data_IF_612201752489
#
_entry.id   IF_612201752489
#
_cell.length_a   1.000
_cell.length_b   1.000
_cell.length_c   1.000
_cell.angle_alpha   90.00
_cell.angle_beta   90.00
_cell.angle_gamma   90.00
#
_symmetry.space_group_name_H-M   'P 1'
#
loop_
_entity.id
_entity.type
_entity.pdbx_description
1 polymer ?
#
# COMPACT_ATOMS: atom_id res chain seq x y z
N UNK A 1 -14.02 18.80 -65.97
CA UNK A 1 -14.65 19.29 -64.25
C UNK A 1 -15.05 18.46 -64.11
N UNK A 2 -15.43 17.17 -63.93
CA UNK A 2 -14.50 16.95 -62.73
C UNK A 2 -13.88 15.93 -62.13
N UNK A 3 -12.80 15.72 -61.53
CA UNK A 3 -12.16 14.65 -61.48
C UNK A 3 -12.58 13.66 -60.10
N UNK A 4 -11.99 12.56 -61.03
CA UNK A 4 -11.66 10.92 -60.29
C UNK A 4 -11.02 11.39 -59.20
N UNK A 5 -12.05 11.20 -57.74
CA UNK A 5 -10.68 11.41 -56.52
C UNK A 5 -10.17 9.97 -55.87
N UNK A 6 -9.19 10.17 -55.62
CA UNK A 6 -8.01 8.47 -55.32
C UNK A 6 -9.18 8.07 -54.13
N UNK A 7 -8.98 6.95 -53.76
CA UNK A 7 -9.47 5.65 -52.58
C UNK A 7 -7.88 6.02 -51.95
N UNK A 8 -8.08 6.20 -50.40
CA UNK A 8 -6.99 5.32 -50.07
C UNK A 8 -7.38 4.80 -48.57
N UNK A 9 -6.59 3.96 -48.51
CA UNK A 9 -7.15 2.78 -47.44
C UNK A 9 -7.05 3.24 -46.14
N UNK A 10 -7.39 3.44 -45.00
CA UNK A 10 -7.17 3.94 -43.87
C UNK A 10 -6.25 2.67 -43.16
N UNK A 11 -4.85 2.87 -42.46
CA UNK A 11 -4.00 1.84 -42.11
C UNK A 11 -4.58 1.76 -40.10
N UNK A 12 -5.16 1.24 -40.15
CA UNK A 12 -5.59 0.31 -38.69
C UNK A 12 -4.22 0.09 -37.78
N UNK A 13 -3.82 0.99 -37.31
CA UNK A 13 -2.44 1.16 -36.45
C UNK A 13 -3.07 0.44 -35.14
N UNK A 14 -3.31 -0.79 -34.90
CA UNK A 14 -2.96 -1.42 -33.46
C UNK A 14 -2.18 -0.90 -32.65
N UNK A 15 -2.14 -0.32 -32.12
CA UNK A 15 -1.41 0.06 -30.73
C UNK A 15 -1.57 -0.90 -29.51
N UNK A 16 -0.69 -2.08 -29.94
CA UNK A 16 -0.56 -2.64 -29.03
C UNK A 16 0.46 -2.38 -28.10
N UNK A 17 0.47 -1.64 -26.72
CA UNK A 17 1.49 -1.17 -25.58
C UNK A 17 1.23 -2.33 -24.65
N UNK A 18 2.09 -3.55 -24.92
CA UNK A 18 2.41 -4.54 -23.92
C UNK A 18 3.83 -3.92 -23.41
N UNK A 19 3.35 -3.06 -22.52
CA UNK A 19 3.84 -2.72 -21.20
C UNK A 19 4.79 -3.72 -20.65
N UNK A 20 5.94 -4.62 -21.17
CA UNK A 20 6.66 -5.73 -20.00
C UNK A 20 7.34 -4.62 -18.93
N UNK A 21 7.01 -5.44 -17.84
CA UNK A 21 7.70 -4.32 -16.59
C UNK A 21 9.19 -5.20 -16.92
N UNK A 22 10.53 -4.14 -17.45
CA UNK A 22 11.58 -4.32 -16.89
C UNK A 22 11.69 -4.10 -15.34
N UNK A 23 12.39 -5.48 -14.94
CA UNK A 23 12.60 -5.64 -13.17
C UNK A 23 14.59 -4.87 -12.99
N UNK A 24 14.25 -3.96 -13.11
CA UNK A 24 15.56 -2.72 -12.44
C UNK A 24 16.68 -4.25 -11.78
N UNK A 25 17.45 -4.55 -12.31
CA UNK A 25 18.24 -5.28 -11.51
C UNK A 25 19.59 -3.95 -10.92
N UNK A 26 19.22 -3.51 -10.19
CA UNK A 26 20.44 -3.12 -9.48
C UNK A 26 21.27 -3.58 -8.83
N UNK A 27 22.20 -4.21 -9.40
CA UNK A 27 23.53 -5.08 -8.35
C UNK A 27 24.14 -3.39 -8.83
N UNK A 28 24.09 -2.40 -7.65
CA UNK A 28 25.62 -1.60 -7.61
C UNK A 28 26.07 -1.32 -5.44
N UNK A 29 26.90 -2.24 -5.94
CA UNK A 29 27.63 -2.62 -4.55
C UNK A 29 28.73 -1.66 -4.46
N UNK A 30 29.41 -0.94 -3.57
CA UNK A 30 30.01 -0.23 -3.03
C UNK A 30 29.70 0.67 -1.70
N UNK A 31 30.41 -0.18 -0.64
CA UNK A 31 30.45 0.05 0.21
C UNK A 31 31.69 1.13 0.33
N UNK A 32 30.66 2.40 1.19
CA UNK A 32 32.19 3.75 1.60
C UNK A 32 31.72 3.93 3.17
N UNK A 33 32.12 3.14 3.69
CA UNK A 33 32.21 2.66 5.20
C UNK A 33 32.97 4.40 6.07
N UNK A 34 32.13 5.14 6.36
CA UNK A 34 32.81 6.25 6.73
C UNK A 34 32.58 5.71 8.35
N UNK A 35 33.75 5.84 8.87
CA UNK A 35 34.40 5.91 10.17
C UNK A 35 34.54 6.73 10.82
N UNK A 36 33.84 7.81 12.07
CA UNK A 36 34.12 8.59 12.78
C UNK A 36 35.58 8.30 14.02
N UNK A 37 36.25 9.84 13.78
CA UNK A 37 37.95 9.67 14.43
C UNK A 37 37.52 9.80 15.62
N UNK A 38 38.10 8.71 16.28
CA UNK A 38 37.92 9.11 18.16
C UNK A 38 37.06 7.82 19.07
N UNK A 39 37.82 6.94 19.77
CA UNK A 39 37.75 6.55 20.58
C UNK A 39 38.93 4.97 20.67
N UNK A 40 40.12 5.89 21.73
CA UNK A 40 41.01 5.21 22.36
C UNK A 40 40.56 4.22 23.29
N UNK A 41 40.86 2.74 23.35
CA UNK A 41 40.84 1.99 24.11
C UNK A 41 42.01 0.89 23.95
N UNK A 42 43.18 1.26 24.30
CA UNK A 42 44.04 0.53 24.39
C UNK A 42 43.95 -1.12 24.93
N UNK A 43 44.06 -1.68 24.13
CA UNK A 43 44.22 -3.30 24.85
C UNK A 43 45.08 -4.24 24.21
N UNK A 44 46.30 -4.41 25.21
CA UNK A 44 47.09 -5.48 24.91
C UNK A 44 46.91 -6.70 25.21
N UNK A 45 46.57 -7.47 23.94
CA UNK A 45 46.33 -8.72 23.70
C UNK A 45 47.49 -9.99 24.50
N UNK A 46 46.98 -10.40 25.51
CA UNK A 46 47.71 -11.61 26.33
C UNK A 46 47.58 -12.56 25.68
N UNK A 47 49.22 -12.96 24.61
CA UNK A 47 49.41 -14.61 24.47
C UNK A 47 48.93 -15.35 25.25
N UNK A 48 47.66 -16.04 24.35
CA UNK A 48 47.12 -17.23 25.06
C UNK A 48 47.83 -18.33 24.42
N UNK A 49 48.59 -19.28 25.10
CA UNK A 49 48.78 -20.62 24.62
C UNK A 49 47.78 -21.59 25.09
N UNK A 50 47.27 -22.55 24.10
CA UNK A 50 46.52 -23.41 23.85
C UNK A 50 46.66 -24.50 24.10
N UNK A 51 47.02 -24.72 25.72
CA UNK A 51 47.27 -25.76 26.08
C UNK A 51 45.95 -26.87 26.05
N UNK A 52 45.99 -28.20 26.06
CA UNK A 52 44.51 -28.87 26.03
C UNK A 52 43.80 -29.20 27.76
N UNK A 53 44.57 -28.22 28.67
CA UNK A 53 44.05 -27.86 29.96
C UNK A 53 42.87 -27.07 30.60
N UNK A 54 42.71 -26.69 29.13
CA UNK A 54 41.47 -25.61 29.08
C UNK A 54 40.03 -26.29 29.04
N UNK A 55 39.73 -26.33 30.31
CA UNK A 55 38.19 -26.74 30.41
C UNK A 55 37.26 -25.51 29.77
N UNK A 56 36.64 -26.67 28.59
CA UNK A 56 35.44 -25.66 27.83
C UNK A 56 34.26 -24.93 28.72
N UNK A 57 34.56 -23.64 28.75
CA UNK A 57 33.61 -22.90 29.16
C UNK A 57 32.21 -22.73 28.71
N UNK A 58 31.11 -23.33 28.65
CA UNK A 58 30.07 -23.68 28.08
C UNK A 58 29.76 -22.38 27.35
N UNK A 59 29.20 -21.87 26.30
CA UNK A 59 29.15 -20.49 25.96
C UNK A 59 27.69 -20.38 26.72
N UNK A 60 28.19 -18.98 26.93
CA UNK A 60 26.84 -18.15 27.76
C UNK A 60 25.29 -18.37 27.07
N UNK A 61 24.46 -18.80 27.42
CA UNK A 61 23.38 -18.68 27.16
C UNK A 61 22.55 -18.07 26.35
N UNK A 62 22.19 -18.24 25.48
CA UNK A 62 21.81 -16.99 23.79
C UNK A 62 20.40 -16.24 24.95
N UNK A 63 21.14 -14.87 24.73
CA UNK A 63 20.09 -13.97 25.55
C UNK A 63 18.70 -14.05 25.32
N UNK A 64 17.90 -14.40 25.66
CA UNK A 64 16.28 -14.58 26.20
C UNK A 64 15.63 -13.44 24.99
N UNK A 65 14.86 -13.57 24.28
CA UNK A 65 13.74 -12.89 23.08
C UNK A 65 13.36 -11.76 24.22
N UNK A 66 14.32 -10.49 24.00
CA UNK A 66 13.40 -9.58 24.85
C UNK A 66 12.83 -8.53 23.45
N UNK A 67 11.46 -8.59 23.11
CA UNK A 67 11.30 -7.34 23.00
C UNK A 67 10.99 -6.14 23.06
N UNK A 68 11.62 -5.16 22.60
CA UNK A 68 11.38 -3.72 22.80
C UNK A 68 9.64 -3.23 23.27
N UNK A 69 8.78 -3.82 22.49
CA UNK A 69 7.57 -3.71 22.24
C UNK A 69 7.05 -4.65 22.78
N UNK A 70 5.96 -4.61 24.10
CA UNK A 70 4.57 -5.14 24.23
C UNK A 70 4.25 -6.46 23.10
N UNK A 71 4.30 -7.48 23.29
CA UNK A 71 3.64 -8.13 21.68
C UNK A 71 2.38 -7.99 21.44
N UNK A 72 1.71 -7.36 20.09
CA UNK A 72 0.32 -7.06 20.09
C UNK A 72 0.03 -5.29 19.95
N UNK A 73 -1.55 -5.96 19.80
CA UNK A 73 -2.02 -4.39 19.02
C UNK A 73 -2.21 -3.75 20.46
N UNK A 74 -1.62 -2.73 20.93
CA UNK A 74 -2.12 -1.46 21.87
C UNK A 74 -3.32 -0.78 21.39
N UNK A 75 -4.20 -1.60 21.78
CA UNK A 75 -5.42 -0.72 22.21
C UNK A 75 -5.43 0.43 23.85
N UNK A 76 -4.46 0.94 23.57
CA UNK A 76 -4.50 2.53 24.58
C UNK A 76 -5.96 2.97 24.43
N UNK A 77 -7.00 2.70 23.95
CA UNK A 77 -7.76 3.37 23.58
C UNK A 77 -9.17 2.45 24.65
N UNK A 78 -8.78 1.45 24.91
CA UNK A 78 -9.47 0.16 25.41
C UNK A 78 -9.30 -0.08 26.82
N UNK A 79 -8.73 1.05 27.62
CA UNK A 79 -8.45 0.68 28.81
C UNK A 79 -9.66 0.62 30.05
N UNK A 80 -10.93 0.07 29.34
CA UNK A 80 -12.37 0.45 30.81
C UNK A 80 -13.13 -0.62 29.57
N UNK A 81 -14.14 -1.24 30.27
CA UNK A 81 -15.24 -1.52 30.03
C UNK A 81 -16.63 -0.80 29.21
N UNK A 82 -16.43 0.58 29.30
CA UNK A 82 -17.14 1.52 28.94
C UNK A 82 -16.23 2.47 27.04
N UNK A 83 -14.80 2.18 27.07
CA UNK A 83 -14.38 2.74 26.02
C UNK A 83 -13.92 1.45 25.40
N UNK A 84 -14.41 -0.05 26.07
CA UNK A 84 -14.73 -0.60 25.12
C UNK A 84 -15.80 -0.79 24.11
N UNK A 85 -16.89 -0.19 24.64
CA UNK A 85 -17.80 -0.02 24.21
C UNK A 85 -18.13 0.75 22.98
N UNK A 86 -17.32 1.62 22.91
CA UNK A 86 -17.19 2.40 21.26
C UNK A 86 -16.22 1.35 20.22
N UNK A 87 -16.03 0.11 20.67
CA UNK A 87 -15.85 -1.24 19.16
C UNK A 87 -17.43 -1.84 19.23
N UNK A 88 -18.58 -1.74 19.85
CA UNK A 88 -19.35 -2.64 18.60
C UNK A 88 -20.45 -2.75 17.91
N UNK A 89 -19.34 -1.24 17.10
CA UNK A 89 -20.16 -1.80 15.50
C UNK A 89 -18.88 -1.67 14.75
N UNK A 90 -19.41 -2.87 13.48
CA UNK A 90 -18.20 -3.63 12.40
C UNK A 90 -17.51 -2.41 12.38
N UNK A 91 -17.96 -1.12 11.91
CA UNK A 91 -17.06 0.21 11.61
C UNK A 91 -16.16 0.44 12.47
N UNK A 92 -16.13 0.41 13.58
CA UNK A 92 -15.26 0.57 14.69
C UNK A 92 -13.76 -0.10 14.54
N UNK A 93 -14.85 -1.59 14.52
CA UNK A 93 -13.47 -2.69 14.31
C UNK A 93 -12.55 -2.50 13.03
N UNK A 94 -13.48 -2.46 11.90
CA UNK A 94 -12.84 -2.06 10.59
C UNK A 94 -11.30 -0.87 10.83
N UNK A 95 -12.26 0.02 11.27
CA UNK A 95 -11.19 1.58 11.77
C UNK A 95 -9.81 0.70 12.51
N UNK A 96 -9.79 -0.26 12.90
CA UNK A 96 -8.43 -0.54 13.80
C UNK A 96 -7.54 -0.88 12.55
N UNK A 97 -7.82 -1.55 11.56
CA UNK A 97 -7.29 -1.71 10.25
C UNK A 97 -6.34 -0.74 9.45
N UNK A 98 -7.52 -0.31 9.20
CA UNK A 98 -7.39 1.46 8.37
C UNK A 98 -7.59 2.43 9.56
N UNK A 99 -6.74 2.61 10.20
CA UNK A 99 -6.50 3.43 11.16
C UNK A 99 -6.22 5.25 10.20
N UNK A 100 -6.95 6.00 11.36
CA UNK A 100 -6.80 7.40 10.71
C UNK A 100 -5.70 7.78 10.18
N UNK A 101 -4.42 7.55 10.56
CA UNK A 101 -3.08 7.96 10.08
C UNK A 101 -2.74 7.36 8.95
N UNK A 102 -2.96 6.13 8.69
CA UNK A 102 -3.03 5.29 7.53
C UNK A 102 -3.54 5.64 5.92
N UNK A 103 -5.02 5.78 6.71
CA UNK A 103 -5.72 6.60 5.54
C UNK A 103 -5.78 7.69 5.12
N UNK A 104 -4.90 8.80 6.20
CA UNK A 104 -4.57 10.19 5.56
C UNK A 104 -3.31 10.09 4.65
N UNK A 105 -1.99 9.04 5.17
CA UNK A 105 -0.92 8.46 4.39
C UNK A 105 -1.41 8.09 2.91
N UNK A 106 -2.40 7.20 3.25
CA UNK A 106 -2.68 7.08 1.93
C UNK A 106 -2.85 7.99 0.54
N UNK A 107 -4.71 8.73 0.96
CA UNK A 107 -4.77 10.05 0.46
C UNK A 107 -4.22 10.97 -0.15
N UNK A 108 -2.65 11.43 1.01
CA UNK A 108 -1.77 12.13 0.62
C UNK A 108 -1.23 11.30 -0.51
N UNK A 109 -0.49 10.44 -0.72
CA UNK A 109 0.09 9.68 -1.86
C UNK A 109 -0.39 9.84 -2.72
N UNK A 110 -1.70 9.05 -3.17
CA UNK A 110 -2.84 9.18 -4.23
C UNK A 110 -3.14 10.89 -4.72
N UNK A 111 -3.01 11.70 -3.66
CA UNK A 111 -3.51 12.74 -4.18
C UNK A 111 -2.38 13.60 -4.92
N UNK A 112 -1.08 13.12 -4.07
CA UNK A 112 0.11 14.03 -4.71
C UNK A 112 0.48 12.98 -6.17
N UNK A 113 0.32 12.02 -6.22
CA UNK A 113 0.88 10.89 -7.34
C UNK A 113 -0.41 11.59 -8.67
N UNK A 114 -1.30 11.84 -8.30
CA UNK A 114 -2.41 12.30 -9.45
C UNK A 114 -2.39 13.69 -9.84
N UNK A 115 -1.78 14.72 -9.44
CA UNK A 115 -1.07 15.73 -9.20
C UNK A 115 -0.04 15.96 -10.05
N UNK A 116 1.06 15.48 -10.05
CA UNK A 116 2.07 14.94 -10.94
C UNK A 116 2.09 14.40 -11.92
N UNK A 117 1.18 12.94 -12.04
CA UNK A 117 0.84 12.56 -12.95
C UNK A 117 -0.51 12.81 -14.15
N UNK A 118 -1.18 13.33 -13.60
CA UNK A 118 -2.72 13.09 -13.86
C UNK A 118 -2.81 14.02 -15.11
N UNK A 119 -1.98 14.84 -15.60
CA UNK A 119 -2.15 15.47 -16.62
C UNK A 119 -1.41 15.18 -17.78
N UNK A 120 -0.39 14.01 -17.90
CA UNK A 120 -0.33 13.31 -19.02
C UNK A 120 -0.96 11.52 -18.93
N UNK A 121 -1.82 11.42 -18.49
CA UNK A 121 -2.69 9.96 -18.19
C UNK A 121 -4.35 10.75 -18.83
N UNK A 122 -4.95 9.17 -19.06
CA UNK A 122 -6.09 9.57 -19.70
C UNK A 122 -7.11 10.48 -19.31
N UNK A 123 -8.46 10.64 -19.87
CA UNK A 123 -9.31 11.70 -19.96
C UNK A 123 -9.60 11.98 -18.02
N UNK A 124 -9.70 10.75 -17.59
CA UNK A 124 -10.41 9.95 -16.18
C UNK A 124 -9.57 10.91 -15.23
N UNK A 125 -8.02 10.89 -15.05
CA UNK A 125 -7.01 12.21 -14.37
C UNK A 125 -7.05 13.53 -14.35
N UNK A 126 -8.02 13.75 -15.59
CA UNK A 126 -8.09 15.43 -16.00
C UNK A 126 -9.25 16.24 -14.77
N UNK A 127 -9.95 14.98 -14.54
CA UNK A 127 -11.35 15.19 -13.52
C UNK A 127 -11.17 14.43 -12.25
N UNK A 128 -10.07 14.63 -12.17
CA UNK A 128 -9.34 14.05 -10.85
C UNK A 128 -9.60 14.95 -9.94
N UNK A 129 -10.15 14.65 -8.71
CA UNK A 129 -10.74 15.46 -7.25
C UNK A 129 -9.51 15.22 -6.03
N UNK A 130 -9.51 15.93 -5.12
CA UNK A 130 -8.49 15.60 -4.11
C UNK A 130 -9.49 14.22 -3.20
N UNK A 131 -8.71 13.61 -2.68
CA UNK A 131 -9.21 12.26 -2.38
C UNK A 131 -9.46 12.34 -0.79
N UNK A 132 -10.46 11.98 -0.36
CA UNK A 132 -10.46 13.02 1.02
C UNK A 132 -10.66 11.18 2.00
N UNK A 133 -10.60 10.90 3.39
CA UNK A 133 -10.33 9.81 3.92
C UNK A 133 -11.87 9.41 4.27
N UNK A 134 -12.96 10.04 4.00
CA UNK A 134 -14.46 10.03 3.89
C UNK A 134 -14.71 8.77 3.00
N UNK A 135 -14.02 9.67 1.43
CA UNK A 135 -14.10 8.86 0.21
C UNK A 135 -13.53 7.50 0.24
N UNK A 136 -12.26 7.68 0.72
CA UNK A 136 -11.68 6.63 0.75
C UNK A 136 -12.60 5.26 1.62
N UNK A 137 -13.22 5.63 2.86
CA UNK A 137 -13.86 5.13 3.93
C UNK A 137 -15.42 4.49 2.43
N UNK A 138 -15.77 5.28 1.59
CA UNK A 138 -16.86 5.17 1.03
C UNK A 138 -16.40 3.84 0.14
N UNK A 139 -15.33 4.10 -0.69
CA UNK A 139 -14.74 2.89 -1.26
C UNK A 139 -14.52 2.28 -0.97
N UNK A 140 -13.35 1.35 0.35
CA UNK A 140 -13.69 0.40 0.77
C UNK A 140 -15.02 -0.43 0.68
N UNK A 141 -16.14 0.32 1.67
CA UNK A 141 -17.48 -0.01 1.86
C UNK A 141 -17.96 -0.68 0.55
N UNK A 142 -17.89 -0.09 -0.90
CA UNK A 142 -17.77 -0.25 -1.75
C UNK A 142 -17.57 -1.50 -2.56
N UNK A 143 -16.26 -1.95 -2.02
CA UNK A 143 -15.21 -2.80 -2.36
C UNK A 143 -16.25 -3.95 -1.76
N UNK A 144 -16.23 -3.94 -0.41
CA UNK A 144 -16.72 -4.89 0.58
C UNK A 144 -18.58 -5.80 0.04
N UNK A 145 -19.49 -4.36 -0.53
CA UNK A 145 -20.29 -4.86 -0.96
C UNK A 145 -20.15 -5.52 -2.42
N UNK A 146 -19.40 -5.14 -3.34
CA UNK A 146 -18.99 -6.01 -4.36
C UNK A 146 -18.06 -7.50 -4.20
N UNK A 147 -17.68 -7.07 -3.37
CA UNK A 147 -17.06 -8.94 -2.72
C UNK A 147 -18.78 -9.65 -2.45
N UNK A 148 -19.58 -9.09 -1.48
CA UNK A 148 -21.00 -9.43 -1.00
C UNK A 148 -21.53 -9.95 -2.62
N UNK A 149 -21.86 -9.05 -3.05
CA UNK A 149 -22.83 -9.11 -4.21
C UNK A 149 -22.06 -9.53 -5.58
N UNK A 150 -22.80 -10.56 -5.90
CA UNK A 150 -21.63 -10.77 -7.26
C UNK A 150 -22.87 -10.81 -8.52
N UNK A 151 -22.05 -10.00 -9.43
CA UNK A 151 -22.75 -9.18 -10.51
C UNK A 151 -21.94 -9.64 -12.06
N UNK A 152 -22.44 -9.81 -12.66
CA UNK A 152 -21.74 -10.19 -14.20
C UNK A 152 -20.53 -8.86 -14.50
N UNK A 153 -21.04 -8.17 -14.41
CA UNK A 153 -19.67 -7.05 -14.95
C UNK A 153 -19.98 -5.50 -13.86
N UNK A 154 -18.95 -5.27 -13.57
CA UNK A 154 -18.73 -4.12 -12.58
C UNK A 154 -19.09 -2.98 -12.85
N UNK A 155 -19.80 -2.90 -14.02
CA UNK A 155 -20.37 -1.66 -14.93
C UNK A 155 -22.27 -1.90 -14.43
N UNK A 156 -22.37 -2.80 -14.39
CA UNK A 156 -23.51 -3.04 -14.00
C UNK A 156 -24.02 -3.17 -12.74
N UNK A 157 -23.13 -2.92 -11.60
CA UNK A 157 -23.30 -2.33 -10.59
C UNK A 157 -23.87 -0.77 -10.13
N UNK A 158 -23.59 0.38 -11.56
CA UNK A 158 -23.93 1.40 -11.62
C UNK A 158 -25.10 1.59 -12.46
N UNK A 159 -25.79 0.26 -13.07
CA UNK A 159 -26.85 -0.17 -13.96
C UNK A 159 -27.96 0.70 -13.64
N UNK A 160 -28.89 1.57 -13.93
CA UNK A 160 -30.53 2.04 -14.56
C UNK A 160 -31.27 1.18 -14.79
N UNK A 161 -31.12 0.16 -15.43
CA UNK A 161 -31.96 -1.07 -15.32
C UNK A 161 -32.65 -1.33 -15.01
N UNK A 162 -33.91 -1.63 -15.15
CA UNK A 162 -35.02 -2.03 -13.71
C UNK A 162 -34.51 -3.40 -12.99
N UNK A 163 -33.35 -4.25 -13.69
CA UNK A 163 -32.95 -5.64 -12.99
C UNK A 163 -31.70 -5.19 -11.66
N UNK A 164 -31.23 -3.77 -12.04
CA UNK A 164 -30.32 -3.98 -11.27
C UNK A 164 -30.80 -2.22 -10.65
N UNK A 165 -31.72 -2.01 -9.95
CA UNK A 165 -31.81 -0.60 -9.36
C UNK A 165 -32.38 -1.12 -8.29
N UNK A 166 -32.02 -2.21 -7.34
CA UNK A 166 -31.88 -2.15 -6.22
C UNK A 166 -30.55 -2.33 -6.04
N UNK A 167 -29.38 -2.39 -6.64
CA UNK A 167 -28.08 -1.92 -6.21
C UNK A 167 -27.73 -0.67 -5.99
N UNK A 168 -26.81 -0.97 -4.85
CA UNK A 168 -26.47 0.61 -3.73
C UNK A 168 -25.36 1.42 -4.20
N UNK A 169 -24.21 0.95 -5.22
CA UNK A 169 -23.31 1.35 -5.74
C UNK A 169 -23.37 2.66 -5.77
N UNK A 170 -24.02 3.22 -6.84
CA UNK A 170 -24.31 4.50 -7.09
C UNK A 170 -24.80 5.32 -6.05
N UNK A 171 -25.21 4.83 -5.11
CA UNK A 171 -25.47 5.74 -3.50
C UNK A 171 -24.47 6.21 -3.09
N UNK A 172 -23.52 5.00 -3.26
CA UNK A 172 -22.03 5.28 -2.18
C UNK A 172 -21.08 6.14 -2.90
N UNK A 173 -20.86 5.70 -4.52
CA UNK A 173 -19.73 6.57 -5.36
C UNK A 173 -20.26 6.58 -6.64
N UNK A 174 -20.20 7.37 -7.38
CA UNK A 174 -20.42 7.96 -9.20
C UNK A 174 -19.44 6.58 -9.87
N UNK A 175 -19.48 6.49 -11.35
CA UNK A 175 -19.04 5.49 -11.84
C UNK A 175 -17.87 6.01 -12.06
N UNK A 176 -17.72 7.51 -12.76
CA UNK A 176 -16.75 8.49 -13.06
C UNK A 176 -15.98 9.10 -12.28
#
# INVERSE_FOLDING_TARGET
>A
MDSDSDYQPETDVDSSDDEVWELIDSSDDSDDENIPPNSTLNATQPNVNYGYDVLDTMPEAPASFLPERVPGIQLDQVRTRDSAKQFFRAIDFFKLYFTMDIVLQICQYTNTYATEHGLQKPSVFQSWYKLSPDEFYRFCGLIMYAGIVQVPNIERFWSTKSLYNGLWARAFMSRD
#
